data_IF_136030433542
#
_entry.id   IF_136030433542
#
_cell.length_a   1.000
_cell.length_b   1.000
_cell.length_c   1.000
_cell.angle_alpha   90.00
_cell.angle_beta   90.00
_cell.angle_gamma   90.00
#
_symmetry.space_group_name_H-M   'P 1'
#
loop_
_entity.id
_entity.type
_entity.pdbx_description
1 polymer ?
#
# COMPACT_ATOMS: atom_id res chain seq x y z
N UNK A 1 -28.08 -18.99 -34.62
CA UNK A 1 -26.88 -19.49 -33.95
C UNK A 1 -25.96 -18.63 -32.94
N UNK A 2 -25.57 -18.62 -31.66
CA UNK A 2 -25.01 -17.88 -30.90
C UNK A 2 -23.48 -17.95 -32.00
N UNK A 3 -22.79 -16.96 -31.61
CA UNK A 3 -21.24 -16.68 -32.69
C UNK A 3 -20.56 -17.29 -32.12
N UNK A 4 -20.19 -18.29 -32.68
CA UNK A 4 -18.68 -18.88 -32.29
C UNK A 4 -17.34 -18.00 -32.99
N UNK A 5 -16.98 -17.61 -31.86
CA UNK A 5 -15.61 -17.03 -31.75
C UNK A 5 -15.47 -16.07 -30.31
N UNK A 6 -15.57 -16.79 -29.43
CA UNK A 6 -14.83 -16.87 -28.16
C UNK A 6 -13.48 -16.56 -28.41
N UNK A 7 -12.49 -15.51 -28.44
CA UNK A 7 -11.61 -15.33 -28.55
C UNK A 7 -11.05 -15.60 -27.23
N UNK A 8 -10.91 -17.05 -26.26
CA UNK A 8 -9.96 -17.27 -25.49
C UNK A 8 -8.16 -17.03 -25.05
N UNK A 9 -8.15 -16.19 -23.82
CA UNK A 9 -7.01 -15.81 -23.73
C UNK A 9 -6.31 -17.14 -22.71
N UNK A 10 -5.27 -17.98 -23.48
CA UNK A 10 -4.54 -19.28 -22.87
C UNK A 10 -3.30 -18.56 -22.51
N UNK A 11 -3.03 -19.01 -21.27
CA UNK A 11 -2.23 -18.42 -20.45
C UNK A 11 -0.84 -20.22 -19.98
N UNK A 12 -0.07 -20.01 -21.01
CA UNK A 12 1.09 -21.31 -20.33
C UNK A 12 1.41 -21.11 -19.11
N UNK A 13 1.78 -22.23 -18.82
CA UNK A 13 2.95 -22.49 -17.72
C UNK A 13 4.63 -21.91 -17.95
N UNK A 14 4.77 -22.16 -18.92
CA UNK A 14 5.78 -21.45 -19.04
C UNK A 14 5.85 -20.18 -18.83
N UNK A 15 4.81 -19.26 -19.19
CA UNK A 15 4.91 -17.79 -19.18
C UNK A 15 4.51 -17.55 -17.34
N UNK A 16 4.20 -18.31 -16.47
CA UNK A 16 3.61 -18.04 -15.55
C UNK A 16 5.06 -18.31 -14.00
N UNK A 17 5.65 -17.34 -13.59
CA UNK A 17 6.27 -17.25 -12.55
C UNK A 17 6.28 -16.85 -11.46
N UNK A 18 6.49 -17.31 -9.73
CA UNK A 18 6.77 -17.33 -8.82
C UNK A 18 7.82 -16.74 -8.11
N UNK A 19 8.13 -16.74 -9.19
CA UNK A 19 10.10 -15.54 -9.32
C UNK A 19 9.99 -14.16 -8.76
N UNK A 20 9.41 -13.82 -8.05
CA UNK A 20 8.50 -12.54 -7.99
C UNK A 20 9.12 -11.27 -7.69
N UNK A 21 10.64 -11.59 -7.04
CA UNK A 21 11.42 -10.33 -6.78
C UNK A 21 12.94 -10.65 -7.30
N UNK A 22 12.41 -11.38 -8.73
CA UNK A 22 13.75 -10.99 -9.77
C UNK A 22 13.76 -9.72 -10.29
N UNK A 23 15.78 -9.49 -10.10
CA UNK A 23 16.01 -7.91 -10.96
C UNK A 23 15.88 -8.92 -12.54
N UNK A 24 14.84 -8.14 -13.43
CA UNK A 24 14.64 -8.13 -14.63
C UNK A 24 15.87 -7.71 -15.80
N UNK A 25 17.12 -7.95 -15.94
CA UNK A 25 17.41 -6.67 -16.72
C UNK A 25 18.24 -6.72 -18.06
N UNK A 26 16.99 -7.75 -18.94
CA UNK A 26 16.40 -7.69 -20.37
C UNK A 26 15.44 -7.32 -20.68
N UNK A 27 15.51 -6.80 -22.42
CA UNK A 27 14.20 -6.33 -22.83
C UNK A 27 13.02 -6.77 -23.06
N UNK A 28 12.83 -8.01 -22.18
CA UNK A 28 11.55 -8.35 -22.34
C UNK A 28 10.42 -8.06 -21.57
N UNK A 29 8.82 -8.32 -22.35
CA UNK A 29 7.90 -7.74 -21.85
C UNK A 29 7.75 -8.87 -20.67
N UNK A 30 7.68 -7.88 -19.09
CA UNK A 30 6.99 -8.48 -18.26
C UNK A 30 6.12 -8.19 -17.66
N UNK A 31 5.43 -8.48 -16.93
CA UNK A 31 4.39 -8.32 -15.69
C UNK A 31 4.54 -8.91 -14.53
N UNK A 32 4.08 -7.62 -13.20
CA UNK A 32 4.42 -8.18 -12.07
C UNK A 32 2.82 -8.05 -11.64
N UNK A 33 2.25 -9.06 -11.94
CA UNK A 33 0.37 -9.02 -10.85
C UNK A 33 0.72 -8.28 -9.31
N UNK A 34 0.44 -7.36 -9.43
CA UNK A 34 0.85 -6.25 -8.08
C UNK A 34 -0.52 -7.07 -6.83
N UNK A 35 -0.43 -6.34 -5.72
CA UNK A 35 -0.83 -7.07 -4.40
C UNK A 35 -2.79 -6.07 -4.89
N UNK A 36 -3.55 -7.01 -4.33
CA UNK A 36 -4.61 -6.84 -4.62
C UNK A 36 -5.19 -6.55 -3.51
N UNK A 37 -6.54 -5.64 -3.61
CA UNK A 37 -7.24 -5.45 -2.09
C UNK A 37 -7.38 -6.97 -1.19
N UNK A 38 -7.79 -6.60 -0.08
CA UNK A 38 -8.33 -8.01 0.63
C UNK A 38 -9.70 -8.41 0.23
N UNK A 39 -10.06 -9.72 -0.50
CA UNK A 39 -11.01 -10.04 -1.37
C UNK A 39 -12.66 -9.61 -0.74
N UNK A 40 -13.08 -9.27 0.58
CA UNK A 40 -14.36 -8.53 0.93
C UNK A 40 -14.09 -7.42 0.17
N UNK A 41 -13.27 -6.19 -0.31
CA UNK A 41 -13.54 -5.20 -0.33
C UNK A 41 -14.07 -5.03 -2.14
N UNK A 42 -13.44 -6.21 -3.01
CA UNK A 42 -13.94 -6.04 -4.07
C UNK A 42 -15.67 -5.75 -4.09
N UNK A 43 -16.17 -6.56 -3.35
CA UNK A 43 -18.13 -6.74 -3.08
C UNK A 43 -18.19 -5.14 -2.81
N UNK A 44 -17.55 -4.44 -1.79
CA UNK A 44 -18.01 -3.72 -1.48
C UNK A 44 -17.63 -2.25 -2.69
N UNK A 45 -16.74 -2.27 -3.17
CA UNK A 45 -16.56 -1.10 -4.02
C UNK A 45 -17.88 -0.93 -5.44
N UNK A 46 -18.12 -2.24 -5.59
CA UNK A 46 -19.25 -2.27 -6.80
C UNK A 46 -20.63 -1.37 -6.29
N UNK A 47 -20.56 -1.37 -4.96
CA UNK A 47 -22.07 -0.82 -3.50
C UNK A 47 -21.26 0.50 -3.69
N UNK A 48 -20.19 0.86 -3.44
CA UNK A 48 -20.08 2.19 -3.23
C UNK A 48 -19.34 3.02 -3.90
N UNK A 49 -19.99 4.09 -4.19
CA UNK A 49 -19.50 5.16 -5.10
C UNK A 49 -19.35 6.41 -4.15
N UNK A 50 -17.38 6.29 -3.75
CA UNK A 50 -17.24 7.20 -3.03
C UNK A 50 -16.95 8.52 -3.57
N UNK A 51 -17.66 9.58 -2.64
CA UNK A 51 -17.34 11.19 -3.44
C UNK A 51 -15.69 11.48 -2.88
N UNK A 52 -14.65 11.56 -3.40
CA UNK A 52 -13.75 11.89 -3.08
C UNK A 52 -13.21 13.36 -3.14
N UNK A 53 -14.11 14.15 -3.25
CA UNK A 53 -13.95 15.73 -3.39
C UNK A 53 -14.49 16.47 -2.12
N UNK A 54 -14.40 15.39 -0.72
CA UNK A 54 -14.85 16.16 0.47
C UNK A 54 -13.38 16.90 1.26
N UNK A 55 -13.76 17.98 2.10
CA UNK A 55 -12.58 18.00 2.73
C UNK A 55 -11.84 16.72 3.67
N UNK A 56 -10.77 16.64 4.06
CA UNK A 56 -10.22 15.87 4.86
C UNK A 56 -9.27 16.20 5.75
N UNK A 57 -9.00 15.31 6.73
CA UNK A 57 -7.87 15.81 7.68
C UNK A 57 -6.88 15.92 7.12
N UNK A 58 -5.92 16.53 7.04
CA UNK A 58 -4.16 17.13 6.65
C UNK A 58 -3.56 16.31 7.69
N UNK A 59 -3.74 15.09 8.29
CA UNK A 59 -3.54 14.01 9.65
C UNK A 59 -3.24 12.88 8.61
N UNK A 60 -2.12 12.21 9.54
CA UNK A 60 -1.45 10.55 8.87
C UNK A 60 -2.33 9.66 9.70
N UNK A 61 -2.94 8.65 9.09
CA UNK A 61 -3.48 7.88 9.72
C UNK A 61 -2.94 6.20 9.66
N UNK A 62 -2.81 5.56 10.61
CA UNK A 62 -2.66 4.11 9.87
C UNK A 62 -3.58 3.22 11.04
N UNK A 63 -4.36 1.90 10.89
CA UNK A 63 -4.66 1.24 11.58
C UNK A 63 -3.79 -0.39 10.81
N UNK A 64 -3.76 -1.23 12.36
CA UNK A 64 -3.10 -2.17 12.04
C UNK A 64 -2.53 -3.58 13.02
N UNK A 65 -2.28 -4.53 12.97
CA UNK A 65 -1.70 -5.16 13.91
C UNK A 65 -0.52 -4.73 14.19
N UNK A 66 0.49 -4.28 15.49
CA UNK A 66 1.31 -4.00 15.55
C UNK A 66 2.47 -4.86 16.46
N UNK A 67 1.89 -5.77 17.08
CA UNK A 67 2.37 -6.74 17.52
C UNK A 67 4.28 -7.64 16.84
N UNK A 68 5.05 -7.54 17.98
CA UNK A 68 6.72 -7.37 17.29
C UNK A 68 6.54 -9.10 17.00
N UNK A 69 5.58 -10.08 16.90
CA UNK A 69 5.32 -11.74 16.91
C UNK A 69 5.43 -11.82 15.46
N UNK A 70 5.13 -11.01 14.58
CA UNK A 70 4.57 -11.03 12.89
C UNK A 70 5.31 -10.10 12.56
N UNK A 71 6.71 -9.21 12.89
CA UNK A 71 6.73 -8.42 11.78
C UNK A 71 8.68 -8.70 11.98
N UNK A 72 9.19 -9.04 12.96
CA UNK A 72 10.10 -9.64 13.33
C UNK A 72 11.38 -9.97 11.97
N UNK A 73 11.08 -10.93 10.90
CA UNK A 73 11.21 -11.10 9.92
C UNK A 73 11.67 -11.03 9.13
N UNK A 74 10.40 -9.83 8.47
CA UNK A 74 10.70 -9.18 7.12
C UNK A 74 12.35 -7.94 7.63
N UNK A 75 12.59 -7.46 8.31
CA UNK A 75 14.07 -6.52 8.65
C UNK A 75 15.10 -8.17 8.38
N UNK A 76 15.17 -9.12 8.73
CA UNK A 76 16.28 -10.21 8.10
C UNK A 76 16.22 -10.68 7.21
N UNK A 77 15.59 -10.14 5.93
CA UNK A 77 15.38 -10.28 4.47
C UNK A 77 16.17 -9.02 3.78
N UNK A 78 17.81 -9.11 3.32
CA UNK A 78 18.26 -8.05 2.73
C UNK A 78 17.57 -7.74 2.06
N UNK A 79 17.24 -8.50 0.82
CA UNK A 79 16.42 -7.95 -0.34
C UNK A 79 15.42 -7.50 -0.13
N UNK A 80 15.46 -6.92 0.88
CA UNK A 80 13.83 -5.84 0.88
C UNK A 80 14.61 -4.28 1.66
N UNK A 81 15.42 -4.76 2.51
CA UNK A 81 16.33 -3.39 3.16
C UNK A 81 15.23 -2.25 4.00
N UNK A 82 14.19 -2.88 4.58
CA UNK A 82 12.54 -2.24 4.89
C UNK A 82 12.98 -2.37 6.60
N UNK A 83 12.24 -1.49 7.25
CA UNK A 83 11.82 -1.12 8.34
C UNK A 83 10.89 -1.84 9.02
N UNK A 84 10.93 -2.51 9.86
CA UNK A 84 9.19 -3.36 10.07
C UNK A 84 8.33 -1.67 10.90
N UNK A 85 7.15 -2.53 10.33
CA UNK A 85 5.88 -1.74 11.21
C UNK A 85 6.14 -1.25 12.59
N UNK A 86 6.64 -2.54 13.75
CA UNK A 86 6.85 -2.47 14.73
C UNK A 86 8.11 -1.14 15.30
N UNK A 87 9.26 -1.47 14.51
CA UNK A 87 10.27 -0.14 14.54
C UNK A 87 9.46 1.12 14.37
N UNK A 88 8.79 1.06 13.27
CA UNK A 88 7.89 2.39 13.31
C UNK A 88 7.00 2.65 14.41
N UNK A 89 6.25 1.64 14.40
CA UNK A 89 5.57 2.25 15.84
C UNK A 89 6.53 2.38 17.32
N UNK A 90 7.35 2.18 17.40
CA UNK A 90 8.04 1.92 18.72
C UNK A 90 9.07 3.60 18.30
N UNK A 91 9.45 3.65 17.43
CA UNK A 91 9.87 5.13 17.14
C UNK A 91 8.86 6.30 17.58
N UNK A 92 7.74 5.99 16.71
CA UNK A 92 6.94 6.98 16.75
C UNK A 92 6.32 7.54 18.30
N UNK A 93 6.08 6.19 19.06
CA UNK A 93 6.06 6.26 20.51
C UNK A 93 6.89 7.11 21.47
N UNK A 94 8.30 6.83 21.22
CA UNK A 94 9.79 7.34 21.79
C UNK A 94 9.92 8.66 21.28
N UNK A 95 9.41 9.05 19.92
CA UNK A 95 9.64 10.71 19.66
C UNK A 95 8.36 11.76 20.60
N UNK A 96 7.41 10.92 20.63
CA UNK A 96 5.85 11.13 21.22
C UNK A 96 5.00 11.87 19.89
N UNK A 97 5.68 11.30 18.79
CA UNK A 97 4.73 12.46 18.13
C UNK A 97 3.26 11.71 17.35
N UNK A 98 3.11 10.81 18.37
CA UNK A 98 1.36 10.29 17.45
C UNK A 98 0.44 10.60 18.52
N UNK A 99 -0.92 10.94 18.02
CA UNK A 99 -1.75 11.04 19.00
C UNK A 99 -2.48 9.78 19.48
N UNK A 100 -2.59 9.66 20.30
CA UNK A 100 -3.45 8.64 21.31
C UNK A 100 -4.98 8.99 21.02
N UNK A 101 -5.80 8.01 20.62
CA UNK A 101 -7.37 7.80 19.98
C UNK A 101 -7.66 6.42 21.09
N UNK A 102 -8.59 6.62 21.79
CA UNK A 102 -8.72 5.19 22.90
C UNK A 102 -10.20 4.81 22.30
N UNK A 103 -10.78 5.18 21.30
CA UNK A 103 -11.96 4.68 20.62
C UNK A 103 -12.60 4.67 20.10
N UNK A 104 -13.20 4.14 19.11
CA UNK A 104 -14.13 4.38 17.79
C UNK A 104 -14.66 6.03 18.08
N UNK A 105 -15.20 6.09 18.94
CA UNK A 105 -15.95 7.49 19.42
C UNK A 105 -15.15 8.40 19.37
N UNK A 106 -13.49 8.51 20.11
CA UNK A 106 -12.76 9.33 20.16
C UNK A 106 -12.13 9.52 18.34
N UNK A 107 -12.09 8.60 17.62
CA UNK A 107 -11.81 8.61 16.09
C UNK A 107 -12.60 9.90 15.47
N UNK A 108 -14.20 9.45 15.57
CA UNK A 108 -15.33 9.88 15.28
C UNK A 108 -15.13 11.46 15.39
N UNK A 109 -14.51 11.43 16.78
CA UNK A 109 -15.36 13.41 17.36
C UNK A 109 -13.59 14.07 16.59
N UNK A 110 -12.44 13.12 16.79
CA UNK A 110 -11.16 13.74 15.99
C UNK A 110 -11.58 14.23 14.36
N UNK A 111 -12.26 13.57 13.59
CA UNK A 111 -12.49 13.52 12.03
C UNK A 111 -13.42 14.37 12.18
N UNK A 112 -14.83 14.63 12.52
CA UNK A 112 -16.00 15.74 12.76
C UNK A 112 -15.15 17.33 13.53
N UNK A 113 -14.19 17.01 14.70
CA UNK A 113 -13.70 18.07 15.10
C UNK A 113 -12.87 19.21 14.58
N UNK A 114 -12.39 20.25 15.19
CA UNK A 114 -11.21 20.82 14.11
C UNK A 114 -9.91 20.53 14.82
N UNK A 115 -9.54 19.43 15.24
CA UNK A 115 -8.08 18.95 15.44
C UNK A 115 -7.63 18.26 14.07
N UNK A 116 -6.68 18.84 13.66
CA UNK A 116 -6.19 18.65 12.83
C UNK A 116 -4.06 18.62 12.77
N UNK A 117 -3.23 18.19 11.66
CA UNK A 117 -2.08 17.88 11.53
C UNK A 117 -1.72 16.69 12.86
N UNK A 118 -2.59 15.91 13.05
CA UNK A 118 -2.06 14.33 13.80
C UNK A 118 -1.75 13.46 12.95
N UNK A 119 -0.49 12.75 14.34
CA UNK A 119 -0.09 11.33 13.52
C UNK A 119 -1.11 10.37 14.40
N UNK A 120 -2.20 9.75 13.55
CA UNK A 120 -3.33 8.59 14.05
C UNK A 120 -2.49 7.24 13.94
N UNK A 121 -2.09 6.44 15.30
CA UNK A 121 -2.16 4.69 14.81
C UNK A 121 -2.80 4.18 16.24
N UNK A 122 -3.66 3.20 15.09
CA UNK A 122 -4.42 2.55 15.62
C UNK A 122 -3.51 1.11 16.00
N UNK A 123 -3.64 0.48 16.85
CA UNK A 123 -3.35 -0.94 17.20
C UNK A 123 -4.21 -1.57 17.45
N UNK A 124 -4.57 -2.46 16.25
CA UNK A 124 -5.88 -3.02 16.69
C UNK A 124 -6.24 -4.36 17.21
N UNK A 125 -4.40 -4.88 17.92
CA UNK A 125 -4.39 -5.60 19.34
C UNK A 125 -4.57 -5.21 20.60
N UNK A 126 -4.23 -3.89 20.53
CA UNK A 126 -4.04 -3.01 22.21
C UNK A 126 -5.10 -1.93 22.22
N UNK A 127 -5.81 -1.42 20.75
CA UNK A 127 -6.55 -0.34 21.07
C UNK A 127 -8.17 -0.42 21.29
N UNK A 128 -8.24 -0.45 19.49
CA UNK A 128 -9.43 -0.96 19.24
C UNK A 128 -9.60 -1.82 17.85
N UNK A 129 -10.68 -2.51 16.92
CA UNK A 129 -10.70 -2.54 15.60
C UNK A 129 -11.74 -1.87 15.07
N UNK A 130 -11.36 -1.35 13.83
CA UNK A 130 -12.23 -0.81 13.09
C UNK A 130 -12.92 -2.21 12.46
N UNK A 131 -13.92 -2.14 12.19
CA UNK A 131 -14.64 -3.15 11.31
C UNK A 131 -14.10 -2.89 9.51
N UNK A 132 -14.70 -3.65 9.05
CA UNK A 132 -14.02 -3.98 7.66
C UNK A 132 -14.88 -3.03 6.63
N UNK A 133 -16.51 -2.58 6.78
CA UNK A 133 -17.03 -1.62 6.30
C UNK A 133 -16.79 -0.43 6.08
N UNK A 134 -16.48 0.03 7.70
CA UNK A 134 -16.01 0.93 8.09
C UNK A 134 -14.51 1.96 8.06
N UNK A 135 -13.51 0.68 7.91
CA UNK A 135 -12.07 0.75 7.62
C UNK A 135 -11.80 1.70 6.38
N UNK A 136 -12.42 1.62 5.14
CA UNK A 136 -12.10 2.88 4.11
C UNK A 136 -12.97 3.85 3.66
N UNK A 137 -14.11 3.77 5.15
CA UNK A 137 -14.55 4.99 5.09
C UNK A 137 -13.98 6.33 6.00
N UNK A 138 -13.66 5.86 7.09
CA UNK A 138 -12.85 6.51 7.86
C UNK A 138 -11.44 6.55 7.45
N UNK A 139 -10.41 5.56 6.65
CA UNK A 139 -9.41 6.42 6.02
C UNK A 139 -9.58 7.72 4.96
N UNK A 140 -10.67 7.19 3.90
CA UNK A 140 -10.69 8.38 3.30
C UNK A 140 -10.77 9.85 4.12
N UNK A 141 -11.27 9.82 5.41
CA UNK A 141 -11.20 10.97 5.54
C UNK A 141 -9.85 12.18 6.05
N UNK A 142 -8.60 11.40 5.94
CA UNK A 142 -7.32 11.42 6.13
C UNK A 142 -6.70 11.99 4.90
N UNK A 143 -5.61 12.70 4.65
CA UNK A 143 -5.19 12.81 3.29
C UNK A 143 -3.62 11.98 3.15
N UNK A 144 -3.38 12.16 4.05
CA UNK A 144 -2.10 10.77 4.14
C UNK A 144 -2.11 9.41 5.22
N UNK A 145 -1.90 8.57 4.62
CA UNK A 145 -1.68 6.98 4.92
C UNK A 145 -0.61 6.54 5.21
N UNK A 146 0.39 6.07 6.68
CA UNK A 146 1.41 5.39 6.84
C UNK A 146 1.44 4.31 6.71
N UNK A 147 2.12 3.99 5.39
CA UNK A 147 2.27 2.35 4.66
C UNK A 147 3.40 1.86 5.29
N UNK A 148 2.91 1.21 5.95
CA UNK A 148 4.22 0.13 6.88
C UNK A 148 4.06 -1.58 6.44
N UNK A 149 5.33 -2.24 6.21
CA UNK A 149 5.02 -3.06 5.40
C UNK A 149 4.37 -4.48 6.05
N UNK A 150 3.95 -5.20 5.16
CA UNK A 150 3.82 -6.90 5.84
C UNK A 150 4.74 -7.30 6.59
N UNK A 151 4.13 -9.02 7.35
CA UNK A 151 4.71 -9.19 7.95
C UNK A 151 6.03 -10.20 7.88
N UNK A 152 5.88 -10.67 6.12
CA UNK A 152 6.54 -11.75 5.71
C UNK A 152 7.57 -10.64 4.37
N UNK A 153 6.79 -9.93 3.68
CA UNK A 153 6.93 -9.52 2.30
C UNK A 153 6.20 -7.90 2.75
N UNK A 154 7.09 -6.94 1.40
CA UNK A 154 6.73 -5.58 1.74
C UNK A 154 5.38 -5.51 1.69
N UNK A 155 5.20 -5.80 0.50
CA UNK A 155 3.17 -5.66 0.66
C UNK A 155 2.07 -5.69 1.37
N UNK A 156 1.50 -5.01 1.57
CA UNK A 156 0.30 -5.16 2.44
C UNK A 156 -1.32 -4.34 1.65
N UNK A 157 -2.14 -5.52 1.84
CA UNK A 157 -3.45 -4.39 1.31
C UNK A 157 -4.01 -3.58 1.87
N UNK A 158 -2.88 -3.15 3.21
CA UNK A 158 -3.76 -1.44 3.47
C UNK A 158 -3.44 -0.43 2.82
N UNK A 159 -2.09 -0.79 1.73
CA UNK A 159 -1.41 0.50 1.22
C UNK A 159 -2.63 0.86 -0.15
N UNK A 160 -3.19 -0.62 -0.63
CA UNK A 160 -3.47 -0.53 -1.98
C UNK A 160 -5.22 -0.19 -1.43
N UNK A 161 -5.54 -0.40 -0.12
CA UNK A 161 -6.93 0.14 -0.14
C UNK A 161 -6.93 1.21 0.49
N UNK A 162 -6.19 2.31 0.99
CA UNK A 162 -5.69 3.74 1.21
C UNK A 162 -5.35 4.23 0.13
N UNK A 163 -4.69 4.11 -0.89
CA UNK A 163 -4.61 4.50 -2.25
C UNK A 163 -5.99 4.24 -2.93
N UNK A 164 -6.78 3.35 -2.97
CA UNK A 164 -7.94 3.29 -3.67
C UNK A 164 -8.99 4.41 -3.27
N UNK A 165 -8.66 4.61 -2.29
CA UNK A 165 -9.59 6.74 -1.56
C UNK A 165 -9.00 7.40 -1.48
N UNK A 166 -7.67 7.07 -2.46
CA UNK A 166 -6.79 8.62 -2.45
C UNK A 166 -6.21 9.34 -1.37
N UNK A 167 -6.28 8.22 -0.05
CA UNK A 167 -4.71 8.43 0.58
C UNK A 167 -3.29 8.69 -0.02
N UNK A 168 -2.47 9.90 0.42
CA UNK A 168 -1.23 9.63 -0.20
C UNK A 168 -0.33 8.80 0.87
N UNK A 169 0.08 8.08 0.15
CA UNK A 169 1.41 6.90 0.81
C UNK A 169 2.33 7.59 1.61
N UNK A 170 2.40 7.71 3.00
CA UNK A 170 3.51 7.83 3.35
C UNK A 170 4.29 7.06 3.70
N UNK A 171 5.37 6.12 3.08
CA UNK A 171 6.38 4.94 2.60
C UNK A 171 7.62 5.22 2.63
N UNK A 172 8.34 3.90 2.91
CA UNK A 172 9.56 3.89 2.76
C UNK A 172 10.21 3.58 1.53
N UNK A 173 10.97 4.38 0.92
CA UNK A 173 11.28 4.32 -0.13
C UNK A 173 11.94 2.53 -1.14
N UNK A 174 12.64 1.88 -0.09
CA UNK A 174 12.47 0.48 -0.27
C UNK A 174 11.64 -0.28 -0.41
N UNK A 175 10.45 -0.04 0.48
CA UNK A 175 9.15 -0.56 0.05
C UNK A 175 8.63 0.25 -1.21
N UNK A 176 8.06 1.23 -1.84
CA UNK A 176 7.85 1.88 -2.69
C UNK A 176 8.70 1.35 -4.03
N UNK A 177 9.73 1.36 -3.61
CA UNK A 177 10.91 0.90 -4.94
C UNK A 177 10.11 -0.50 -5.32
N UNK A 178 9.83 -1.44 -4.67
CA UNK A 178 9.22 -2.88 -4.89
C UNK A 178 8.22 -3.29 -5.52
N UNK A 179 7.29 -2.31 -5.60
CA UNK A 179 6.25 -2.19 -6.21
C UNK A 179 6.66 -1.65 -7.86
N UNK A 180 5.46 -2.63 -8.87
CA UNK A 180 5.68 -2.79 -9.99
C UNK A 180 4.52 -2.09 -10.78
N UNK A 181 4.12 -0.78 -11.29
CA UNK A 181 5.43 0.43 -11.08
C UNK A 181 6.14 0.62 -9.85
N UNK A 182 7.04 1.26 -10.19
CA UNK A 182 7.46 1.80 -8.31
C UNK A 182 6.64 3.27 -8.30
N UNK A 183 5.94 3.41 -6.89
CA UNK A 183 5.69 4.62 -6.75
C UNK A 183 7.03 5.55 -6.92
N UNK A 184 6.35 6.86 -6.93
CA UNK A 184 7.56 7.97 -6.84
C UNK A 184 7.19 9.36 -6.04
N UNK A 185 8.62 10.07 -5.39
CA UNK A 185 8.16 10.78 -4.46
C UNK A 185 7.32 12.02 -5.28
N UNK A 186 6.78 12.52 -4.31
CA UNK A 186 6.11 14.18 -4.47
C UNK A 186 5.19 14.00 -5.71
N UNK A 187 5.19 12.51 -6.51
CA UNK A 187 3.92 12.72 -7.26
C UNK A 187 2.84 11.88 -7.02
N UNK A 188 3.07 10.72 -6.90
CA UNK A 188 1.84 10.25 -5.41
C UNK A 188 2.35 9.26 -4.82
N UNK A 189 3.42 9.61 -3.76
CA UNK A 189 3.56 9.13 -2.59
C UNK A 189 4.87 10.20 -1.87
N UNK A 190 5.05 10.00 -0.14
CA UNK A 190 6.20 10.95 0.13
C UNK A 190 7.50 9.71 0.84
N UNK A 191 8.17 10.11 0.52
CA UNK A 191 9.09 8.88 0.52
C UNK A 191 9.93 9.33 2.09
N UNK A 192 10.44 8.41 3.15
CA UNK A 192 11.49 8.48 4.02
C UNK A 192 12.75 7.38 4.11
N UNK A 193 13.29 7.28 4.44
CA UNK A 193 14.61 6.73 4.20
C UNK A 193 14.95 5.62 5.22
N UNK A 194 15.08 6.67 6.68
CA UNK A 194 15.13 6.30 8.08
C UNK A 194 13.98 6.71 9.04
N UNK A 195 14.32 5.84 10.00
CA UNK A 195 13.05 6.42 11.37
C UNK A 195 13.11 7.56 11.54
N UNK A 196 14.26 8.05 11.42
CA UNK A 196 14.79 9.75 11.72
C UNK A 196 14.37 10.47 10.63
N UNK A 197 14.72 10.24 9.46
CA UNK A 197 13.73 10.91 8.23
C UNK A 197 12.45 10.64 8.10
N UNK A 198 11.55 10.03 8.91
CA UNK A 198 10.17 9.57 8.56
C UNK A 198 9.78 11.27 9.29
N UNK A 199 10.14 12.06 10.39
CA UNK A 199 9.81 13.13 11.35
C UNK A 199 9.90 14.18 10.28
N UNK A 200 10.94 14.29 9.62
CA UNK A 200 11.04 15.45 8.14
C UNK A 200 9.59 15.33 7.41
N UNK A 201 9.52 14.02 6.77
CA UNK A 201 8.35 13.81 6.39
C UNK A 201 6.99 13.73 6.39
N UNK A 202 6.79 13.51 8.22
CA UNK A 202 5.79 14.05 8.74
C UNK A 202 5.09 15.58 8.92
N UNK A 203 6.74 16.15 8.94
CA UNK A 203 6.46 17.67 9.23
C UNK A 203 5.58 18.38 7.96
N UNK A 204 6.89 17.54 6.18
CA UNK A 204 6.26 18.01 5.04
C UNK A 204 5.30 18.06 5.02
N UNK A 205 4.54 16.34 5.23
CA UNK A 205 3.46 16.97 4.94
C UNK A 205 1.75 17.41 5.43
N UNK A 206 2.12 18.00 6.40
CA UNK A 206 1.15 18.82 7.28
C UNK A 206 1.66 20.12 6.99
N UNK A 207 2.80 20.56 6.15
CA UNK A 207 3.13 21.69 5.40
C UNK A 207 2.70 22.22 4.10
N UNK A 208 1.78 20.80 3.55
CA UNK A 208 1.84 21.06 1.69
C UNK A 208 0.83 22.05 1.82
N UNK A 209 0.55 22.55 0.58
CA UNK A 209 -0.45 23.42 0.21
C UNK A 209 -1.77 22.74 -0.36
N UNK A 210 -3.02 23.14 -0.35
CA UNK A 210 -4.23 21.89 -0.68
C UNK A 210 -4.06 21.90 -1.94
N UNK A 211 -3.39 22.80 -2.50
CA UNK A 211 -2.69 22.36 -4.04
C UNK A 211 -1.99 21.61 -4.20
N UNK A 212 -1.08 20.87 -3.36
CA UNK A 212 -0.45 20.13 -3.80
C UNK A 212 -1.06 18.68 -3.52
N UNK A 213 -1.68 18.61 -2.25
CA UNK A 213 -2.22 17.41 -1.55
C UNK A 213 -3.70 17.23 -2.73
N UNK A 214 -3.95 17.76 -3.32
CA UNK A 214 -5.26 17.56 -4.43
C UNK A 214 -4.39 17.10 -5.55
N UNK A 215 -3.77 17.63 -5.89
CA UNK A 215 -2.62 17.00 -7.38
C UNK A 215 -1.83 15.87 -7.13
N UNK A 216 -1.21 15.81 -6.14
CA UNK A 216 -0.41 14.15 -5.26
C UNK A 216 -1.75 13.23 -5.43
N UNK A 217 -3.15 13.53 -4.73
CA UNK A 217 -4.03 12.51 -4.50
C UNK A 217 -5.01 11.89 -5.93
N UNK A 218 -4.71 13.03 -7.15
CA UNK A 218 -4.78 12.47 -8.47
C UNK A 218 -4.47 11.79 -9.00
N UNK A 219 -3.23 12.10 -8.73
CA UNK A 219 -1.85 10.92 -9.00
C UNK A 219 -2.02 9.63 -8.36
N UNK A 220 -2.50 9.56 -7.23
CA UNK A 220 -2.47 8.15 -6.60
C UNK A 220 -3.97 7.82 -7.10
N UNK A 221 -4.97 8.13 -7.41
CA UNK A 221 -6.11 7.89 -7.65
C UNK A 221 -5.90 7.16 -9.20
N UNK A 222 -4.96 7.81 -9.79
CA UNK A 222 -4.25 7.31 -11.77
C UNK A 222 -3.55 6.33 -11.46
N UNK A 223 -2.20 6.70 -10.64
CA UNK A 223 -1.90 4.85 -10.13
C UNK A 223 -2.67 4.28 -9.91
N UNK A 224 -3.34 4.41 -9.16
CA UNK A 224 -4.40 2.70 -8.50
C UNK A 224 -5.53 2.13 -9.83
N UNK A 225 -5.72 3.21 -10.47
CA UNK A 225 -6.98 2.78 -11.17
C UNK A 225 -6.47 2.24 -12.88
N UNK A 226 -5.07 2.74 -13.24
CA UNK A 226 -4.18 2.22 -14.21
C UNK A 226 -3.37 0.82 -13.80
N UNK A 227 -3.16 0.67 -12.52
CA UNK A 227 -1.98 -0.38 -12.08
C UNK A 227 -2.88 -1.36 -11.05
N UNK A 228 -3.50 -0.93 -10.18
CA UNK A 228 -4.00 -2.04 -8.57
C UNK A 228 -5.23 -2.42 -8.81
N UNK A 229 -6.58 -1.74 -10.04
CA UNK A 229 -7.85 -2.41 -10.04
C UNK A 229 -7.67 -3.77 -10.53
N UNK A 230 -8.40 -4.42 -10.13
CA UNK A 230 -8.50 -5.83 -11.04
C UNK A 230 -8.83 -5.56 -12.47
N UNK A 231 -9.72 -4.71 -12.76
CA UNK A 231 -9.94 -4.49 -13.93
C UNK A 231 -8.81 -4.11 -14.95
N UNK A 232 -7.89 -3.05 -14.21
CA UNK A 232 -6.99 -2.92 -15.23
C UNK A 232 -5.85 -4.06 -15.38
N UNK A 233 -5.42 -4.47 -13.90
CA UNK A 233 -4.94 -6.00 -14.30
C UNK A 233 -5.35 -7.20 -15.45
N UNK A 234 -6.68 -7.08 -15.60
CA UNK A 234 -7.39 -7.87 -16.58
C UNK A 234 -6.57 -7.39 -17.65
N UNK A 235 -7.32 -6.05 -18.35
CA UNK A 235 -7.32 -5.36 -19.23
C UNK A 235 -5.76 -5.77 -19.87
N UNK A 236 -4.59 -5.38 -18.77
CA UNK A 236 -3.23 -5.41 -19.21
C UNK A 236 -2.74 -7.28 -19.98
N UNK A 237 -3.10 -8.04 -19.06
CA UNK A 237 -3.11 -9.59 -19.11
C UNK A 237 -3.90 -9.49 -20.80
N UNK A 238 -4.91 -9.19 -21.12
CA UNK A 238 -5.69 -9.46 -22.71
C UNK A 238 -5.14 -8.43 -23.54
N UNK A 239 -4.92 -7.75 -22.88
CA UNK A 239 -4.49 -6.75 -24.16
C UNK A 239 -2.98 -6.75 -24.66
N UNK A 240 -2.05 -7.12 -24.11
CA UNK A 240 -0.16 -7.37 -24.11
C UNK A 240 0.14 -8.69 -24.12
N UNK A 241 0.67 -9.42 -24.72
CA UNK A 241 1.58 -10.48 -24.52
C UNK A 241 2.89 -10.16 -23.95
N UNK A 242 2.78 -11.04 -22.61
CA UNK A 242 4.48 -10.83 -21.76
C UNK A 242 4.81 -12.29 -21.76
N UNK A 243 6.39 -12.74 -21.89
CA UNK A 243 7.28 -13.38 -21.47
C UNK A 243 7.15 -14.08 -20.38
N UNK A 244 6.66 -13.22 -19.63
CA UNK A 244 6.19 -13.82 -18.10
C UNK A 244 5.45 -12.51 -17.49
N UNK A 245 4.44 -13.77 -16.76
CA UNK A 245 3.66 -13.06 -15.61
C UNK A 245 4.20 -13.70 -14.41
N UNK A 246 4.58 -12.59 -13.74
CA UNK A 246 5.14 -13.22 -12.39
C UNK A 246 3.69 -13.03 -11.12
N UNK A 247 3.34 -13.85 -10.58
CA UNK A 247 2.44 -14.09 -9.06
C UNK A 247 2.86 -13.97 -8.07
N UNK A 248 2.73 -13.15 -7.34
CA UNK A 248 3.40 -13.31 -5.51
C UNK A 248 2.98 -14.66 -4.81
N UNK A 249 3.73 -15.26 -4.35
CA UNK A 249 3.53 -16.62 -4.06
C UNK A 249 3.95 -16.85 -2.39
N UNK A 250 3.89 -15.65 -1.92
CA UNK A 250 4.03 -15.73 -0.65
C UNK A 250 5.38 -16.16 -0.31
N UNK A 251 4.98 -17.12 0.73
CA UNK A 251 7.19 -17.27 0.77
C UNK A 251 7.88 -18.53 -0.06
N UNK A 252 7.12 -18.90 -0.98
CA UNK A 252 7.55 -19.59 -2.32
C UNK A 252 8.41 -18.50 -2.91
N UNK A 253 7.89 -17.25 -3.59
CA UNK A 253 8.55 -16.43 -4.11
C UNK A 253 9.95 -15.83 -2.91
N UNK A 254 9.96 -16.02 -1.94
CA UNK A 254 11.43 -15.22 -0.94
C UNK A 254 12.30 -16.38 -1.36
N UNK A 255 11.68 -17.36 -0.99
CA UNK A 255 12.84 -18.79 -1.80
C UNK A 255 13.95 -18.28 -2.52
N UNK A 256 12.87 -18.48 -3.47
CA UNK A 256 13.70 -18.13 -4.73
C UNK A 256 14.63 -16.61 -4.55
N UNK A 257 14.06 -15.64 -4.13
CA UNK A 257 14.38 -14.48 -3.92
C UNK A 257 16.17 -14.69 -3.26
N UNK A 258 15.90 -15.83 -2.12
CA UNK A 258 16.85 -16.05 -1.50
C UNK A 258 17.77 -16.99 -2.07
N UNK A 259 18.07 -17.59 -2.56
CA UNK A 259 18.35 -18.85 -3.33
C UNK A 259 18.99 -18.51 -4.70
N UNK A 260 18.41 -16.84 -5.10
CA UNK A 260 19.29 -16.55 -6.22
C UNK A 260 20.26 -15.36 -5.70
N UNK A 261 20.15 -14.92 -4.15
CA UNK A 261 21.05 -13.87 -3.55
C UNK A 261 22.55 -15.23 -3.61
N UNK A 262 22.47 -16.27 -2.84
CA UNK A 262 23.27 -17.62 -2.76
C UNK A 262 24.18 -17.68 -4.00
N UNK A 263 23.61 -17.51 -5.09
CA UNK A 263 24.60 -18.15 -6.21
C UNK A 263 25.70 -16.80 -6.80
N UNK A 264 25.40 -15.79 -6.27
CA UNK A 264 26.05 -14.17 -6.32
C UNK A 264 27.47 -14.50 -5.58
#
# INVERSE_FOLDING_TARGET
MPGTGENHLIIKKEQLSNDYFVSCEDNMDYFFVPMGQYPLNYRIEEKDKWDLGGSRKKSIFMTGNMDSRFYYKIENFPIFSIVSRRRVYDYLICANIFMKIKSFNDLNNYISGEADNGVILIDTQNDFSIDFQNLKKITREFNFYLALPGTIIPYCHNLIEAMSVGCIPIIQRSYAKSLHPELVNGENSLFFETLEGLDEVIRKSFNLSDSEILRIRANVLDYYNSHLTASSVIERIENKKFNKIFIQGGWCSIEKAISSLQKL
#
